data_IF_996608238942
#
_entry.id   IF_996608238942
#
_cell.length_a   1.000
_cell.length_b   1.000
_cell.length_c   1.000
_cell.angle_alpha   90.00
_cell.angle_beta   90.00
_cell.angle_gamma   90.00
#
_symmetry.space_group_name_H-M   'P 1'
#
loop_
_entity.id
_entity.type
_entity.pdbx_description
1 polymer ?
#
# COMPACT_ATOMS: atom_id res chain seq x y z
N UNK A 1 -7.52 -5.94 10.91
CA UNK A 1 -6.13 -5.80 10.14
C UNK A 1 -6.60 -4.64 9.16
N UNK A 2 -5.94 -3.49 9.83
CA UNK A 2 -6.38 -2.29 7.97
C UNK A 2 -5.53 -2.81 7.25
N UNK A 3 -5.64 -2.67 6.15
CA UNK A 3 -4.81 -2.64 5.08
C UNK A 3 -4.26 -1.68 4.64
N UNK A 4 -3.21 -1.71 3.96
CA UNK A 4 -2.31 -0.32 3.12
C UNK A 4 -2.87 0.91 2.76
N UNK A 5 -3.82 0.55 1.94
CA UNK A 5 -4.56 1.78 1.66
C UNK A 5 -5.00 2.81 2.88
N UNK A 6 -5.87 1.77 3.88
CA UNK A 6 -6.36 2.35 5.04
C UNK A 6 -5.29 3.29 5.82
N UNK A 7 -3.90 2.80 5.60
CA UNK A 7 -3.22 3.07 6.31
C UNK A 7 -2.75 4.65 5.76
N UNK A 8 -2.99 4.53 4.55
CA UNK A 8 -2.05 5.85 3.86
C UNK A 8 -3.02 6.61 3.82
N UNK A 9 -4.46 6.64 3.80
CA UNK A 9 -5.41 8.02 3.90
C UNK A 9 -5.44 7.86 4.97
N UNK A 10 -5.45 7.04 5.96
CA UNK A 10 -5.39 7.78 7.74
C UNK A 10 -3.94 8.68 7.82
N UNK A 11 -3.19 8.49 7.15
CA UNK A 11 -1.83 9.25 7.65
C UNK A 11 -1.51 10.27 6.45
N UNK A 12 -2.90 10.72 5.82
CA UNK A 12 -2.84 11.74 5.09
C UNK A 12 -2.33 11.58 3.61
N UNK A 13 -1.68 10.57 3.09
CA UNK A 13 -0.70 9.95 2.43
C UNK A 13 -1.58 10.45 0.53
N UNK A 14 -2.95 9.87 0.86
CA UNK A 14 -3.36 9.87 -0.51
C UNK A 14 -4.50 9.92 -0.08
N UNK A 15 -5.87 10.24 -1.07
CA UNK A 15 -7.09 10.00 -1.03
C UNK A 15 -7.98 8.38 -1.44
N UNK A 16 -9.15 8.82 -0.34
CA UNK A 16 -9.99 7.22 -0.95
C UNK A 16 -9.65 7.37 -2.64
N UNK A 17 -10.11 8.13 -3.29
CA UNK A 17 -9.63 8.16 -4.73
C UNK A 17 -8.87 7.69 -5.67
N UNK A 18 -7.61 8.27 -4.66
CA UNK A 18 -5.75 7.59 -5.50
C UNK A 18 -5.89 6.16 -4.74
N UNK A 19 -6.62 5.79 -3.80
CA UNK A 19 -6.94 4.38 -3.45
C UNK A 19 -7.56 3.71 -3.96
N UNK A 20 -8.63 3.92 -4.61
CA UNK A 20 -9.57 2.77 -5.77
C UNK A 20 -8.65 3.33 -7.20
N UNK A 21 -7.70 4.17 -7.57
CA UNK A 21 -6.94 4.57 -8.96
C UNK A 21 -6.29 3.33 -9.03
N UNK A 22 -5.45 3.41 -7.62
CA UNK A 22 -4.22 2.15 -7.91
C UNK A 22 -4.88 0.64 -7.55
N UNK A 23 -6.16 0.72 -7.07
CA UNK A 23 -6.61 -1.08 -7.25
C UNK A 23 -7.10 -1.44 -8.64
N UNK A 24 -7.08 -0.20 -9.23
CA UNK A 24 -7.93 -0.17 -10.88
C UNK A 24 -6.89 -0.34 -11.77
N UNK A 25 -5.77 0.70 -11.20
CA UNK A 25 -4.42 -0.36 -12.20
C UNK A 25 -3.83 -1.07 -11.85
N UNK A 26 -3.92 -2.11 -11.03
CA UNK A 26 -3.75 -2.88 -10.60
C UNK A 26 -4.47 -4.02 -11.12
N UNK A 27 -5.51 -4.03 -11.27
CA UNK A 27 -6.47 -4.89 -11.84
C UNK A 27 -5.75 -5.28 -13.21
N UNK A 28 -5.77 -3.81 -14.14
CA UNK A 28 -5.59 -3.53 -14.89
C UNK A 28 -4.50 -4.32 -16.08
N UNK A 29 -3.56 -4.25 -14.74
CA UNK A 29 -2.07 -4.67 -15.29
C UNK A 29 -1.94 -6.28 -15.12
N UNK A 30 -2.76 -6.93 -14.18
CA UNK A 30 -3.37 -7.88 -14.35
C UNK A 30 -3.85 -8.99 -15.80
N UNK A 31 -4.57 -7.95 -16.32
CA UNK A 31 -5.66 -7.88 -16.86
C UNK A 31 -5.16 -8.34 -17.98
N UNK A 32 -4.05 -7.46 -18.30
CA UNK A 32 -2.83 -7.49 -19.64
C UNK A 32 -1.76 -8.65 -19.16
N UNK A 33 -2.04 -9.34 -18.80
CA UNK A 33 -1.07 -10.52 -18.20
C UNK A 33 0.19 -10.23 -17.74
N UNK A 34 0.55 -9.04 -16.85
CA UNK A 34 1.66 -8.67 -15.92
C UNK A 34 0.89 -9.57 -14.96
N UNK A 35 2.80 -9.93 -14.22
CA UNK A 35 2.18 -10.25 -12.21
C UNK A 35 1.74 -9.37 -12.02
N UNK A 36 0.91 -9.95 -10.97
CA UNK A 36 0.13 -9.11 -9.55
C UNK A 36 1.24 -8.33 -8.75
N UNK A 37 1.12 -7.11 -8.46
CA UNK A 37 2.28 -6.25 -7.90
C UNK A 37 1.60 -5.99 -6.99
N UNK A 38 2.26 -5.61 -5.56
CA UNK A 38 1.67 -5.16 -4.78
C UNK A 38 0.53 -3.56 -4.53
N UNK A 39 0.31 -3.36 -3.73
CA UNK A 39 -0.77 -1.86 -3.99
C UNK A 39 0.87 -0.83 -3.79
N UNK A 40 0.98 -0.83 -2.84
CA UNK A 40 1.62 0.16 -2.06
C UNK A 40 2.88 0.27 -3.79
N UNK A 41 3.56 -0.79 -4.06
CA UNK A 41 4.27 -0.78 -4.94
C UNK A 41 3.82 0.09 -6.34
N UNK A 42 2.59 0.01 -6.55
CA UNK A 42 1.55 0.35 -7.71
C UNK A 42 1.62 2.21 -7.22
N UNK A 43 1.34 2.14 -6.26
CA UNK A 43 1.07 3.45 -5.82
C UNK A 43 2.13 4.63 -5.54
N UNK A 44 3.56 3.73 -5.39
CA UNK A 44 4.85 4.56 -5.60
C UNK A 44 4.81 4.60 -7.33
N UNK A 45 5.33 3.56 -7.91
CA UNK A 45 5.19 3.95 -9.49
C UNK A 45 4.24 4.82 -10.50
N UNK A 46 2.93 4.66 -9.60
CA UNK A 46 2.70 5.94 -10.49
C UNK A 46 2.19 7.11 -9.92
N UNK A 47 3.00 7.55 -8.71
CA UNK A 47 3.44 8.36 -8.28
C UNK A 47 1.72 9.42 -7.24
N UNK A 48 1.65 8.33 -6.72
CA UNK A 48 0.34 8.31 -5.53
C UNK A 48 1.33 8.77 -4.03
N UNK A 49 1.95 8.07 -4.05
CA UNK A 49 3.03 8.07 -3.07
C UNK A 49 4.25 8.12 -3.12
N UNK A 50 5.16 8.13 -2.41
CA UNK A 50 6.85 8.42 -2.09
C UNK A 50 7.25 7.37 -1.41
N UNK A 51 8.61 6.79 -1.59
CA UNK A 51 9.52 5.55 -1.45
C UNK A 51 9.00 5.86 0.41
N UNK A 52 9.27 6.87 0.83
CA UNK A 52 9.46 7.09 2.18
C UNK A 52 7.99 6.84 2.86
N UNK A 53 6.92 6.95 2.36
CA UNK A 53 5.45 6.38 2.78
C UNK A 53 5.02 5.39 2.57
N UNK A 54 5.55 5.05 2.12
CA UNK A 54 5.52 3.64 1.59
C UNK A 54 6.35 2.51 2.78
N UNK A 55 7.70 2.98 2.81
CA UNK A 55 8.44 2.29 3.83
C UNK A 55 7.92 2.31 5.13
N UNK A 56 6.77 3.75 5.34
CA UNK A 56 6.43 3.90 6.74
C UNK A 56 5.24 3.10 6.78
N UNK A 57 4.36 2.81 6.10
CA UNK A 57 3.30 2.25 6.05
C UNK A 57 3.49 0.42 6.64
N UNK A 58 4.80 0.15 5.50
CA UNK A 58 5.34 -1.08 5.93
C UNK A 58 5.72 -1.70 7.02
N UNK A 59 5.93 -0.24 7.86
CA UNK A 59 6.85 -0.39 9.21
C UNK A 59 5.89 -1.05 9.86
N UNK A 60 4.24 0.01 9.85
CA UNK A 60 3.58 0.25 10.64
C UNK A 60 2.70 -1.51 10.16
N UNK A 61 2.34 -1.63 9.36
CA UNK A 61 2.19 -3.48 8.90
C UNK A 61 2.80 -4.37 9.40
N UNK A 62 4.16 -4.55 9.21
CA UNK A 62 4.84 -5.31 10.00
C UNK A 62 4.80 -5.36 11.70
N UNK A 63 5.16 -4.17 11.84
CA UNK A 63 4.66 -4.04 13.43
C UNK A 63 3.24 -4.49 14.01
N UNK A 64 2.51 -4.30 13.58
CA UNK A 64 0.98 -4.77 13.95
C UNK A 64 0.89 -6.29 13.60
N UNK A 65 1.82 -6.78 12.45
CA UNK A 65 1.54 -8.24 12.26
C UNK A 65 2.04 -9.46 12.96
N UNK A 66 2.96 -8.78 13.58
CA UNK A 66 4.20 -9.70 14.75
C UNK A 66 4.75 -8.92 15.94
N UNK A 67 3.37 -8.56 16.95
CA UNK A 67 3.70 -7.90 17.60
C UNK A 67 4.63 -8.63 18.69
N UNK A 68 3.72 -10.08 18.90
CA UNK A 68 4.31 -10.98 20.51
C UNK A 68 6.07 -11.69 19.72
N UNK A 69 6.07 -11.29 17.89
CA UNK A 69 7.63 -11.57 18.09
C UNK A 69 8.68 -10.96 18.50
N UNK A 70 8.02 -9.35 18.48
CA UNK A 70 9.07 -8.22 18.73
C UNK A 70 9.16 -7.88 20.30
N UNK A 71 8.03 -8.44 21.34
CA UNK A 71 8.07 -8.09 22.24
C UNK A 71 9.33 -9.08 23.37
N UNK A 72 9.33 -10.05 22.46
CA UNK A 72 10.30 -10.71 23.42
C UNK A 72 12.02 -10.27 23.03
#
# INVERSE_FOLDING_TARGET
>A
MKRFGEYAMELGYCSAADVDRAVDIQRDLVSRGFPKMLIGLVMVRYGIIENGQLLHILQMLEHERVPALLAD
#
